data_IF_245559439443
#
_entry.id   IF_245559439443
#
_cell.length_a   1.000
_cell.length_b   1.000
_cell.length_c   1.000
_cell.angle_alpha   90.00
_cell.angle_beta   90.00
_cell.angle_gamma   90.00
#
_symmetry.space_group_name_H-M   'P 1'
#
loop_
_entity.id
_entity.type
_entity.pdbx_description
1 polymer ?
#
# COMPACT_ATOMS: atom_id res chain seq x y z
N UNK A 1 -4.58 -10.78 19.88
CA UNK A 1 -5.48 -9.39 20.91
C UNK A 1 -4.55 -9.25 22.06
N UNK A 2 -3.73 -10.20 22.48
CA UNK A 2 -2.31 -9.93 23.30
C UNK A 2 -1.62 -8.81 22.50
N UNK A 3 -1.30 -8.28 21.62
CA UNK A 3 -0.25 -7.55 21.34
C UNK A 3 -0.94 -6.14 20.92
N UNK A 4 -2.05 -5.97 20.65
CA UNK A 4 -3.14 -5.22 20.71
C UNK A 4 -3.27 -4.50 22.14
N UNK A 5 -3.30 -5.42 23.05
CA UNK A 5 -3.60 -4.13 24.82
C UNK A 5 -2.15 -3.98 24.93
N UNK A 6 -1.30 -4.77 24.97
CA UNK A 6 0.47 -4.41 25.14
C UNK A 6 0.41 -3.26 24.29
N UNK A 7 0.37 -3.32 22.85
CA UNK A 7 0.49 -1.54 21.83
C UNK A 7 -0.35 -0.55 22.75
N UNK A 8 -1.51 -0.37 23.13
CA UNK A 8 -2.16 0.56 23.93
C UNK A 8 -1.77 0.72 25.21
N UNK A 9 -1.68 -0.43 26.19
CA UNK A 9 -0.44 -0.18 27.35
C UNK A 9 0.13 0.91 27.14
N UNK A 10 1.36 0.44 26.18
CA UNK A 10 2.30 1.18 25.89
C UNK A 10 2.11 1.90 25.55
N UNK A 11 1.51 2.89 24.68
CA UNK A 11 0.76 4.22 24.09
C UNK A 11 0.50 5.18 25.44
N UNK A 12 -0.33 4.63 26.46
CA UNK A 12 -1.09 4.97 27.91
C UNK A 12 0.56 5.57 28.42
N UNK A 13 1.47 4.81 28.80
CA UNK A 13 2.50 5.12 29.47
C UNK A 13 3.38 5.88 28.70
N UNK A 14 3.46 6.05 27.71
CA UNK A 14 4.10 6.98 26.93
C UNK A 14 3.63 8.32 26.95
N UNK A 15 2.55 8.31 26.19
CA UNK A 15 1.61 9.51 25.82
C UNK A 15 0.38 10.35 26.75
N UNK A 16 0.34 9.50 27.66
CA UNK A 16 -0.63 9.79 28.19
C UNK A 16 -2.16 8.81 27.81
N UNK A 17 -2.17 8.41 26.70
CA UNK A 17 -3.23 8.13 26.04
C UNK A 17 -3.52 7.10 25.03
N UNK A 18 -4.54 6.12 24.96
CA UNK A 18 -4.29 4.65 24.37
C UNK A 18 -4.55 5.34 22.76
N UNK A 19 -4.91 5.94 22.17
CA UNK A 19 -5.42 6.23 20.98
C UNK A 19 -4.05 7.38 20.40
N UNK A 20 -3.09 7.69 20.89
CA UNK A 20 -2.44 8.89 20.52
C UNK A 20 -1.08 7.64 19.95
N UNK A 21 -0.44 7.57 18.78
CA UNK A 21 0.81 6.66 17.92
C UNK A 21 1.64 7.78 18.31
N UNK A 22 2.23 8.99 18.75
CA UNK A 22 2.88 9.96 18.93
C UNK A 22 3.55 10.47 17.49
N UNK A 23 2.75 10.18 16.53
CA UNK A 23 3.29 10.75 14.93
C UNK A 23 2.96 12.24 14.82
N UNK A 24 1.54 12.79 15.61
CA UNK A 24 0.87 14.06 15.56
C UNK A 24 2.27 14.78 16.25
N UNK A 25 3.15 13.76 17.25
CA UNK A 25 4.30 14.81 17.94
C UNK A 25 5.47 14.99 16.97
N UNK A 26 5.83 14.53 16.26
CA UNK A 26 6.79 14.72 15.52
C UNK A 26 7.05 16.34 14.96
N UNK A 27 7.91 17.21 15.35
CA UNK A 27 7.66 18.55 15.14
C UNK A 27 7.55 18.66 13.75
N UNK A 28 6.81 19.44 13.69
CA UNK A 28 6.85 20.03 12.05
C UNK A 28 5.70 18.96 11.12
N UNK A 29 5.42 17.59 11.21
CA UNK A 29 4.45 16.56 10.49
C UNK A 29 3.30 17.88 10.37
N UNK A 30 2.67 18.00 11.33
CA UNK A 30 1.19 18.78 11.04
C UNK A 30 1.36 19.81 10.03
N UNK A 31 2.40 20.36 9.96
CA UNK A 31 2.64 21.20 9.05
C UNK A 31 3.05 20.96 7.30
N UNK A 32 2.74 19.80 7.31
CA UNK A 32 3.24 19.37 5.76
C UNK A 32 2.03 19.23 5.09
N UNK A 33 1.74 19.68 3.83
CA UNK A 33 0.76 19.62 2.99
C UNK A 33 -0.07 19.03 2.88
N UNK A 34 0.53 17.36 3.04
CA UNK A 34 -0.65 16.69 2.99
C UNK A 34 -1.00 16.42 4.80
N UNK A 35 -1.10 16.74 5.46
CA UNK A 35 -1.65 17.20 6.56
C UNK A 35 -2.88 18.04 6.96
N UNK A 36 -2.95 18.88 6.03
CA UNK A 36 -4.19 19.45 6.10
C UNK A 36 -5.22 19.68 6.96
N UNK A 37 -6.23 18.31 7.17
CA UNK A 37 -6.75 17.92 8.54
C UNK A 37 -6.84 17.02 9.06
N UNK A 38 -5.38 17.09 10.02
CA UNK A 38 -4.91 16.36 10.79
C UNK A 38 -4.25 14.61 10.12
N UNK A 39 -3.49 14.07 10.95
CA UNK A 39 -3.36 13.04 10.38
C UNK A 39 -4.31 11.82 9.55
N UNK A 40 -5.47 11.76 10.29
CA UNK A 40 -6.36 11.16 10.32
C UNK A 40 -7.66 11.65 9.47
N UNK A 41 -8.41 11.73 8.41
CA UNK A 41 -9.51 13.01 8.13
C UNK A 41 -10.09 11.60 6.43
N UNK A 42 -11.66 11.86 6.81
CA UNK A 42 -12.13 11.42 5.42
C UNK A 42 -11.80 12.07 4.27
N UNK A 43 -11.46 13.39 4.46
CA UNK A 43 -11.14 14.44 3.51
C UNK A 43 -10.36 13.60 2.07
N UNK A 44 -9.44 12.70 3.01
CA UNK A 44 -8.40 11.96 2.12
C UNK A 44 -8.85 10.97 1.13
N UNK A 45 -9.63 10.31 1.25
CA UNK A 45 -10.34 9.48 0.54
C UNK A 45 -10.41 9.00 -0.74
N UNK A 46 -10.85 10.34 -1.46
CA UNK A 46 -10.90 10.33 -2.78
C UNK A 46 -9.42 10.67 -3.44
N UNK A 47 -8.61 11.37 -2.86
CA UNK A 47 -7.21 11.11 -2.95
C UNK A 47 -6.68 9.47 -3.05
N UNK A 48 -6.25 9.13 -2.03
CA UNK A 48 -5.68 8.37 -1.75
C UNK A 48 -6.10 6.67 -2.30
N UNK A 49 -7.65 6.63 -2.75
CA UNK A 49 -7.95 5.63 -3.74
C UNK A 49 -7.34 5.97 -5.20
N UNK A 50 -7.25 7.41 -5.15
CA UNK A 50 -6.89 7.47 -6.59
C UNK A 50 -5.25 7.03 -6.72
N UNK A 51 -4.30 7.47 -5.64
CA UNK A 51 -3.15 7.09 -5.58
C UNK A 51 -2.76 5.60 -5.95
N UNK A 52 -3.85 5.01 -4.84
CA UNK A 52 -3.54 3.53 -4.33
C UNK A 52 -3.88 2.96 -5.86
N UNK A 53 -5.19 2.82 -6.58
CA UNK A 53 -5.71 2.44 -7.72
C UNK A 53 -4.84 2.81 -8.95
N UNK A 54 -4.99 4.16 -9.68
CA UNK A 54 -5.15 4.40 -10.76
C UNK A 54 -4.04 5.22 -11.04
N UNK A 55 -3.40 6.13 -9.97
CA UNK A 55 -1.89 6.83 -9.89
C UNK A 55 -1.08 6.39 -10.96
N UNK A 56 -0.88 6.39 -12.23
CA UNK A 56 0.25 5.67 -12.75
C UNK A 56 1.64 6.25 -12.56
N UNK A 57 2.88 5.75 -13.52
CA UNK A 57 4.15 6.20 -13.60
C UNK A 57 4.39 7.55 -14.51
N UNK A 58 4.75 8.40 -14.16
CA UNK A 58 5.31 9.97 -14.54
C UNK A 58 6.00 9.86 -16.06
N UNK A 59 5.62 10.07 -17.32
CA UNK A 59 6.60 10.27 -18.45
C UNK A 59 7.89 11.50 -18.04
N UNK A 60 8.80 11.58 -18.50
CA UNK A 60 9.73 12.13 -18.28
C UNK A 60 10.58 12.61 -20.22
N UNK A 61 10.96 13.72 -20.34
CA UNK A 61 11.68 14.22 -21.08
C UNK A 61 13.03 13.54 -21.44
N UNK A 62 13.89 13.06 -20.59
CA UNK A 62 15.16 12.65 -20.29
C UNK A 62 14.65 11.32 -19.60
N UNK A 63 16.37 10.21 -19.95
CA UNK A 63 16.37 8.97 -19.38
C UNK A 63 15.94 9.21 -17.58
N UNK A 64 15.15 8.04 -16.73
CA UNK A 64 14.21 7.11 -17.63
C UNK A 64 12.72 7.79 -18.33
N UNK A 65 12.78 7.28 -19.57
CA UNK A 65 11.24 8.15 -19.56
C UNK A 65 9.84 7.94 -19.27
N UNK A 66 10.07 6.76 -18.28
CA UNK A 66 8.93 6.47 -17.42
C UNK A 66 9.61 6.11 -16.11
N UNK A 67 9.32 7.31 -15.01
CA UNK A 67 9.59 6.84 -13.78
C UNK A 67 8.40 6.95 -12.62
N UNK A 68 8.50 5.99 -11.98
CA UNK A 68 7.20 6.07 -10.65
C UNK A 68 7.19 7.40 -9.45
N UNK A 69 6.12 7.83 -9.70
CA UNK A 69 6.20 9.46 -8.66
C UNK A 69 6.98 8.63 -6.98
N UNK A 70 8.04 9.28 -6.86
CA UNK A 70 7.91 9.08 -5.14
C UNK A 70 7.19 8.90 -4.36
N UNK A 71 6.79 10.20 -4.33
CA UNK A 71 5.50 10.32 -3.29
C UNK A 71 4.32 9.19 -3.46
N UNK A 72 3.46 8.97 -4.55
CA UNK A 72 2.74 7.67 -4.48
C UNK A 72 3.20 7.11 -6.38
N UNK A 73 3.03 5.54 -6.31
CA UNK A 73 2.11 4.86 -7.15
C UNK A 73 1.86 3.89 -6.91
N UNK A 74 0.13 3.67 -8.03
CA UNK A 74 -0.67 2.47 -7.32
C UNK A 74 0.31 1.49 -7.22
N UNK A 75 -0.31 0.70 -6.41
CA UNK A 75 -0.33 -1.09 -6.35
C UNK A 75 -0.73 -1.57 -7.31
N UNK A 76 -1.50 -0.81 -8.34
CA UNK A 76 -1.75 -2.07 -9.71
C UNK A 76 -0.95 -1.95 -10.34
N UNK A 77 -0.11 -0.61 -10.64
CA UNK A 77 0.17 -0.35 -11.56
C UNK A 77 1.88 -0.69 -11.42
N UNK A 78 2.16 -0.87 -10.12
CA UNK A 78 3.51 -1.59 -9.81
C UNK A 78 3.66 -3.10 -9.50
N UNK A 79 2.54 -3.83 -9.43
CA UNK A 79 2.08 -4.94 -8.92
C UNK A 79 0.95 -5.15 -9.82
N UNK A 80 0.63 -5.98 -10.85
CA UNK A 80 -0.60 -6.16 -11.51
C UNK A 80 -1.40 -7.78 -10.92
N UNK A 81 -0.33 -8.54 -10.77
CA UNK A 81 -0.47 -9.78 -9.86
C UNK A 81 -1.70 -9.16 -9.04
N UNK A 82 -1.79 -8.55 -7.99
CA UNK A 82 -2.41 -8.69 -6.96
C UNK A 82 -4.09 -8.21 -7.59
N UNK A 83 -4.53 -8.23 -9.02
CA UNK A 83 -5.52 -8.50 -9.40
C UNK A 83 -6.21 -9.32 -9.30
N UNK A 84 -5.37 -10.48 -9.81
CA UNK A 84 -5.58 -12.36 -9.15
C UNK A 84 -6.61 -12.37 -8.17
N UNK A 85 -6.41 -11.38 -6.84
CA UNK A 85 -6.76 -11.32 -5.86
C UNK A 85 -8.66 -11.67 -6.34
N UNK A 86 -9.12 -10.45 -7.46
CA UNK A 86 -10.50 -10.86 -7.68
C UNK A 86 -10.41 -11.88 -8.62
N UNK A 87 -10.31 -13.17 -8.51
CA UNK A 87 -10.16 -14.23 -9.40
C UNK A 87 -11.64 -15.09 -8.59
N UNK A 88 -12.61 -15.82 -9.16
CA UNK A 88 -13.40 -16.54 -8.93
C UNK A 88 -13.25 -18.08 -8.29
N UNK A 89 -14.40 -18.55 -7.53
CA UNK A 89 -13.31 -19.70 -6.80
C UNK A 89 -12.92 -19.14 -5.35
N UNK A 90 -13.31 -20.27 -4.76
CA UNK A 90 -11.89 -20.18 -3.28
C UNK A 90 -12.02 -21.98 -3.06
N UNK A 91 -11.05 -22.37 -2.65
CA UNK A 91 -11.07 -23.96 -1.76
C UNK A 91 -11.83 -23.73 -0.52
N UNK A 92 -11.54 -22.44 0.36
CA UNK A 92 -12.06 -22.04 1.34
C UNK A 92 -13.11 -20.99 1.50
N UNK A 93 -14.38 -20.78 1.07
CA UNK A 93 -14.90 -19.72 0.86
C UNK A 93 -14.68 -18.45 2.03
N UNK A 94 -14.89 -19.00 3.24
CA UNK A 94 -14.96 -18.32 4.93
C UNK A 94 -13.83 -17.63 4.71
N UNK A 95 -12.51 -18.27 4.69
CA UNK A 95 -11.37 -18.26 4.62
C UNK A 95 -10.84 -17.21 3.94
N UNK A 96 -11.63 -16.74 2.41
CA UNK A 96 -11.66 -15.84 1.48
C UNK A 96 -12.12 -14.59 1.71
N UNK A 97 -13.37 -14.77 2.48
CA UNK A 97 -14.27 -13.12 2.58
C UNK A 97 -13.85 -12.66 3.94
N UNK A 98 -13.21 -13.90 4.78
CA UNK A 98 -12.55 -13.27 6.14
C UNK A 98 -11.36 -12.35 5.79
N UNK A 99 -10.42 -12.49 4.82
CA UNK A 99 -9.62 -11.95 4.13
C UNK A 99 -9.89 -10.87 3.65
N UNK A 100 -11.16 -10.97 3.13
CA UNK A 100 -11.41 -9.57 1.96
C UNK A 100 -12.17 -8.56 2.91
N UNK A 101 -12.57 -8.72 3.84
CA UNK A 101 -13.00 -8.02 5.25
C UNK A 101 -11.58 -7.53 5.76
N UNK A 102 -10.83 -8.13 6.07
CA UNK A 102 -9.52 -7.52 6.81
C UNK A 102 -8.71 -6.12 5.89
N UNK A 103 -9.05 -6.86 4.00
CA UNK A 103 -8.41 -6.09 3.38
C UNK A 103 -9.01 -4.28 3.54
N UNK A 104 -10.46 -5.18 3.75
CA UNK A 104 -11.51 -3.66 3.22
C UNK A 104 -11.34 -2.60 4.38
N UNK A 105 -11.30 -3.29 5.90
CA UNK A 105 -11.18 -2.53 7.48
C UNK A 105 -9.40 -1.76 6.81
N UNK A 106 -8.24 -2.43 6.24
CA UNK A 106 -7.31 -1.84 6.37
C UNK A 106 -7.20 -0.87 5.47
N UNK A 107 -7.66 -0.81 4.04
CA UNK A 107 -8.01 0.14 3.37
C UNK A 107 -8.77 1.00 3.85
N UNK A 108 -9.71 0.81 4.68
CA UNK A 108 -10.33 2.51 5.37
C UNK A 108 -9.69 3.05 6.04
N UNK A 109 -9.16 2.23 6.39
CA UNK A 109 -7.97 3.23 7.66
C UNK A 109 -6.56 3.69 7.03
N UNK A 110 -6.10 2.91 5.52
CA UNK A 110 -5.61 3.74 4.72
C UNK A 110 -5.40 4.65 4.02
N UNK A 111 -7.16 5.09 3.72
CA UNK A 111 -7.58 6.37 2.74
C UNK A 111 -7.85 7.16 3.59
N UNK A 112 -8.20 7.52 4.83
CA UNK A 112 -8.01 7.84 5.79
C UNK A 112 -7.40 8.45 6.17
N UNK A 113 -5.74 7.94 6.27
CA UNK A 113 -4.67 8.58 6.27
C UNK A 113 -4.60 9.94 5.52
N UNK A 114 -3.69 10.61 5.94
CA UNK A 114 -3.41 11.99 5.33
C UNK A 114 -1.98 11.52 4.52
N UNK A 115 -1.33 10.55 4.74
CA UNK A 115 0.22 10.41 3.52
C UNK A 115 0.32 8.78 3.10
N UNK A 116 -0.14 9.10 1.53
CA UNK A 116 0.01 7.63 0.49
C UNK A 116 1.40 6.56 0.72
N UNK A 117 2.34 7.31 1.44
CA UNK A 117 3.78 5.82 1.95
C UNK A 117 4.79 7.06 1.92
N UNK A 118 4.48 8.05 2.18
CA UNK A 118 5.67 9.11 2.06
C UNK A 118 6.88 8.71 0.89
N UNK A 119 7.96 8.93 0.62
CA UNK A 119 9.15 9.01 -0.26
C UNK A 119 9.58 7.68 -1.03
N UNK A 120 9.01 6.47 -1.55
CA UNK A 120 8.77 5.45 -1.64
C UNK A 120 8.23 4.64 -2.89
N UNK A 121 8.54 3.92 -3.79
CA UNK A 121 8.09 3.10 -4.75
C UNK A 121 6.43 2.70 -4.34
N UNK A 122 5.37 2.54 -5.22
CA UNK A 122 4.50 2.13 -4.83
C UNK A 122 3.71 2.79 -3.69
N UNK A 123 2.43 2.04 -3.56
CA UNK A 123 1.73 2.61 -2.21
C UNK A 123 2.11 1.94 -1.12
N UNK A 124 3.34 2.56 -0.49
CA UNK A 124 3.45 1.39 0.22
C UNK A 124 2.88 1.01 1.61
N UNK A 125 1.68 2.16 2.19
CA UNK A 125 1.03 1.77 3.42
C UNK A 125 0.35 0.56 2.85
N UNK A 126 -0.33 0.08 1.74
CA UNK A 126 -1.10 -1.34 0.73
C UNK A 126 -0.14 -2.58 1.06
N UNK A 127 0.80 -2.36 1.27
CA UNK A 127 1.81 -3.79 1.79
C UNK A 127 1.28 -4.29 3.00
N UNK A 128 0.76 -3.71 4.08
CA UNK A 128 0.54 -4.50 4.98
C UNK A 128 -1.27 -5.18 4.29
N UNK A 129 -1.77 -5.27 3.27
CA UNK A 129 -3.20 -5.68 2.93
C UNK A 129 -1.86 -6.68 1.81
N UNK A 130 -0.65 -7.48 1.88
CA UNK A 130 -0.31 -8.33 0.91
C UNK A 130 -0.60 -9.49 1.35
N UNK A 131 -0.49 -9.89 2.63
CA UNK A 131 -0.17 -11.57 3.27
C UNK A 131 -2.32 -11.56 3.44
N UNK A 132 -2.89 -11.07 3.47
CA UNK A 132 -4.63 -11.63 3.04
C UNK A 132 -4.41 -11.31 1.45
N UNK A 133 -4.23 -10.66 0.74
CA UNK A 133 -3.99 -10.93 -0.87
C UNK A 133 -3.15 -12.08 -1.16
N UNK A 134 -2.56 -12.52 -0.49
CA UNK A 134 -1.91 -13.73 -0.75
C UNK A 134 -2.55 -14.77 -0.46
N UNK A 135 -3.28 -14.86 0.74
CA UNK A 135 -4.35 -16.19 1.04
C UNK A 135 -5.47 -15.76 0.02
N UNK A 136 -5.78 -14.89 -0.26
CA UNK A 136 -7.47 -14.56 -1.20
C UNK A 136 -6.85 -15.43 -2.76
N UNK A 137 -5.60 -15.29 -3.32
CA UNK A 137 -4.59 -15.61 -4.17
C UNK A 137 -4.52 -17.03 -4.37
N UNK A 138 -4.52 -17.50 -3.34
CA UNK A 138 -3.88 -19.35 -2.72
C UNK A 138 -5.04 -19.77 -2.86
N UNK A 139 -6.37 -19.55 -2.02
CA UNK A 139 -7.38 -19.39 -2.13
C UNK A 139 -7.70 -20.16 -3.74
N UNK A 140 -7.44 -18.91 -4.55
CA UNK A 140 -8.08 -19.45 -6.48
C UNK A 140 -7.18 -19.74 -6.99
N UNK A 141 -6.27 -20.04 -6.78
CA UNK A 141 -4.85 -19.92 -7.23
C UNK A 141 -5.14 -21.14 -8.18
N UNK A 142 -5.06 -21.15 -9.91
CA UNK A 142 -5.32 -22.45 -10.67
C UNK A 142 -4.13 -23.49 -10.22
N UNK A 143 -4.14 -24.69 -11.01
CA UNK A 143 -3.18 -25.66 -10.69
C UNK A 143 -2.00 -25.61 -11.83
N UNK A 144 -2.13 -24.92 -12.68
CA UNK A 144 -0.99 -24.71 -13.50
C UNK A 144 -1.34 -23.05 -13.79
N UNK A 145 0.06 -22.39 -13.75
CA UNK A 145 0.33 -21.01 -14.05
C UNK A 145 -0.47 -20.30 -15.61
N UNK A 146 -0.94 -19.70 -15.77
CA UNK A 146 -1.15 -19.40 -16.85
C UNK A 146 -0.33 -18.09 -17.40
N UNK A 147 -0.17 -18.51 -18.96
CA UNK A 147 0.39 -17.32 -19.50
C UNK A 147 0.57 -15.85 -18.93
N UNK A 148 -1.10 -15.41 -18.72
CA UNK A 148 -1.20 -14.08 -18.17
C UNK A 148 -0.40 -13.76 -16.61
N UNK A 149 -0.45 -14.78 -16.20
CA UNK A 149 0.09 -14.78 -14.58
C UNK A 149 1.61 -14.91 -14.40
N UNK A 150 1.95 -15.53 -15.73
CA UNK A 150 3.92 -15.38 -15.84
C UNK A 150 4.12 -14.69 -16.41
N UNK A 151 3.40 -13.23 -16.89
CA UNK A 151 3.20 -11.64 -17.70
C UNK A 151 3.15 -11.17 -16.54
N UNK A 152 2.33 -11.34 -15.57
CA UNK A 152 1.85 -9.91 -14.50
C UNK A 152 2.97 -10.76 -13.31
N UNK A 153 3.09 -11.34 -13.03
CA UNK A 153 4.22 -11.89 -12.36
C UNK A 153 5.73 -11.25 -12.28
N UNK A 154 5.93 -11.68 -13.78
CA UNK A 154 7.72 -11.12 -14.44
C UNK A 154 7.25 -9.36 -14.26
N UNK A 155 6.36 -9.00 -14.97
CA UNK A 155 6.21 -7.62 -15.14
C UNK A 155 6.15 -6.98 -13.55
N UNK A 156 5.66 -7.29 -12.42
CA UNK A 156 5.78 -6.88 -10.61
C UNK A 156 7.30 -7.20 -10.41
N UNK A 157 7.91 -8.02 -10.95
CA UNK A 157 9.25 -8.28 -10.54
C UNK A 157 10.31 -7.22 -11.11
N UNK A 158 10.25 -7.33 -12.32
CA UNK A 158 10.81 -6.14 -13.18
C UNK A 158 10.49 -4.81 -13.14
N UNK A 159 9.19 -4.50 -12.67
CA UNK A 159 8.95 -3.15 -12.54
C UNK A 159 9.52 -2.84 -10.99
N UNK A 160 9.92 -3.60 -10.18
CA UNK A 160 10.02 -3.43 -8.43
C UNK A 160 11.60 -3.39 -8.56
N UNK A 161 12.28 -4.23 -9.55
CA UNK A 161 14.08 -4.53 -9.89
C UNK A 161 13.74 -2.90 -10.32
N UNK A 162 12.97 -2.13 -11.18
CA UNK A 162 13.93 -1.22 -11.52
C UNK A 162 13.51 0.25 -10.86
N UNK A 163 12.40 0.17 -10.33
CA UNK A 163 11.89 1.02 -9.06
C UNK A 163 13.14 1.12 -8.34
N UNK A 164 13.89 -0.08 -7.80
CA UNK A 164 15.21 -0.45 -6.47
C UNK A 164 16.06 0.28 -7.30
N UNK A 165 16.38 0.37 -8.64
CA UNK A 165 17.37 0.57 -9.02
C UNK A 165 17.21 1.93 -9.55
N UNK A 166 16.54 2.61 -9.44
CA UNK A 166 16.05 4.00 -9.64
C UNK A 166 16.56 4.69 -7.96
N UNK A 167 15.71 3.99 -6.81
CA UNK A 167 15.76 4.84 -5.95
C UNK A 167 17.48 4.48 -4.69
N UNK A 168 17.85 3.33 -5.68
CA UNK A 168 19.33 3.35 -4.75
C UNK A 168 20.53 3.35 -5.71
N UNK A 169 20.71 3.87 -7.05
CA UNK A 169 21.84 3.97 -7.69
C UNK A 169 21.54 4.82 -8.76
N UNK A 170 20.59 5.79 -8.58
CA UNK A 170 20.17 7.15 -9.17
C UNK A 170 19.96 8.06 -8.21
N UNK A 171 20.29 9.24 -8.71
CA UNK A 171 20.32 10.79 -8.22
C UNK A 171 18.50 11.45 -8.82
N UNK A 172 17.81 10.09 -9.29
CA UNK A 172 16.68 10.45 -9.43
C UNK A 172 15.30 10.87 -8.80
N UNK A 173 15.61 9.78 -7.77
CA UNK A 173 14.31 9.93 -6.53
C UNK A 173 14.81 10.25 -5.00
N UNK A 174 16.30 10.77 -4.94
CA UNK A 174 16.92 11.42 -3.99
C UNK A 174 16.07 12.79 -3.38
#
# INVERSE_FOLDING_TARGET
>A
MLLGVATLVYNYVRFHSFTDFGYARIPGVLNEPWYNHGIFSYHYIPRQIWEMLWRPWETRAKFPYLAPNAFSSSILWSSPFVLFAFRSGAKDKALKYTCWVAVFVLCILLWIHGNSGGWQFGYRYAMICLPFLFVIMLESSPKKLTPLEWVAYGFSFVANLYATWLFHWTEYMK
#
